data_IF_044148690128
#
_entry.id   IF_044148690128
#
_cell.length_a   1.000
_cell.length_b   1.000
_cell.length_c   1.000
_cell.angle_alpha   90.00
_cell.angle_beta   90.00
_cell.angle_gamma   90.00
#
_symmetry.space_group_name_H-M   'P 1'
#
loop_
_entity.id
_entity.type
_entity.pdbx_description
1 polymer ?
#
# COMPACT_ATOMS: atom_id res chain seq x y z
N UNK A 1 15.79 -17.16 44.80
CA UNK A 1 16.94 -17.23 43.62
C UNK A 1 16.06 -16.67 42.40
N UNK A 2 16.73 -15.37 42.09
CA UNK A 2 16.42 -14.61 40.74
C UNK A 2 17.66 -15.18 40.07
N UNK A 3 17.30 -15.57 38.61
CA UNK A 3 18.35 -16.21 37.58
C UNK A 3 19.40 -14.64 37.23
N UNK A 4 20.53 -15.16 37.40
CA UNK A 4 21.29 -13.81 36.75
C UNK A 4 21.59 -14.46 35.37
N UNK A 5 21.42 -14.03 34.41
CA UNK A 5 21.54 -14.05 32.82
C UNK A 5 22.75 -13.27 32.35
N UNK A 6 23.70 -14.31 31.97
CA UNK A 6 24.94 -13.30 32.31
C UNK A 6 25.38 -12.57 30.92
N UNK A 7 25.63 -11.26 31.32
CA UNK A 7 26.20 -10.33 30.26
C UNK A 7 26.89 -11.18 29.13
N UNK A 8 27.76 -11.91 29.10
CA UNK A 8 28.53 -13.04 27.94
C UNK A 8 27.40 -13.52 26.87
N UNK A 9 26.11 -14.20 27.55
CA UNK A 9 25.15 -14.88 27.10
C UNK A 9 24.37 -13.74 26.19
N UNK A 10 24.20 -12.74 26.70
CA UNK A 10 23.57 -11.88 26.31
C UNK A 10 24.39 -10.87 24.85
N UNK A 11 25.53 -10.65 24.77
CA UNK A 11 26.20 -10.30 24.62
C UNK A 11 26.77 -11.40 22.91
N UNK A 12 26.47 -12.19 23.12
CA UNK A 12 26.47 -13.88 21.89
C UNK A 12 25.57 -13.68 21.11
N UNK A 13 24.57 -13.59 22.23
CA UNK A 13 22.96 -13.35 21.47
C UNK A 13 22.58 -12.39 20.67
N UNK A 14 23.10 -11.17 20.92
CA UNK A 14 23.15 -9.85 20.59
C UNK A 14 24.25 -10.24 18.99
N UNK A 15 25.52 -10.68 18.92
CA UNK A 15 26.43 -11.00 17.71
C UNK A 15 25.75 -11.96 16.49
N UNK A 16 25.30 -13.39 17.57
CA UNK A 16 24.69 -13.99 16.72
C UNK A 16 23.00 -13.64 16.01
N UNK A 17 22.25 -12.67 16.20
CA UNK A 17 21.15 -11.92 15.94
C UNK A 17 21.48 -11.19 14.81
N UNK A 18 22.64 -10.46 14.75
CA UNK A 18 23.41 -9.60 14.02
C UNK A 18 24.09 -9.92 12.76
N UNK A 19 24.82 -10.87 12.85
CA UNK A 19 25.45 -11.99 12.04
C UNK A 19 23.76 -12.81 11.13
N UNK A 20 23.07 -13.28 11.61
CA UNK A 20 21.68 -13.46 11.25
C UNK A 20 20.80 -12.24 9.92
N UNK A 21 21.05 -10.88 11.23
CA UNK A 21 20.46 -9.97 9.76
C UNK A 21 21.49 -9.62 8.85
N UNK A 22 22.47 -9.30 8.86
CA UNK A 22 23.39 -9.48 7.76
C UNK A 22 23.44 -10.43 6.60
N UNK A 23 23.68 -11.90 6.93
CA UNK A 23 23.26 -12.68 6.39
C UNK A 23 21.96 -12.75 5.34
N UNK A 24 20.88 -12.49 6.15
CA UNK A 24 19.42 -12.23 5.37
C UNK A 24 19.64 -11.10 4.67
N UNK A 25 20.43 -9.97 4.66
CA UNK A 25 20.42 -9.06 3.66
C UNK A 25 21.22 -9.11 2.46
N UNK A 26 21.89 -9.88 2.76
CA UNK A 26 22.62 -9.87 1.71
C UNK A 26 21.84 -11.27 0.68
N UNK A 27 21.61 -12.28 1.40
CA UNK A 27 20.62 -13.23 0.66
C UNK A 27 19.36 -12.03 -0.49
N UNK A 28 18.81 -11.70 0.49
CA UNK A 28 17.72 -10.53 -0.49
C UNK A 28 18.10 -9.73 -1.35
N UNK A 29 19.39 -9.30 -1.37
CA UNK A 29 19.96 -8.56 -2.50
C UNK A 29 20.67 -8.99 -3.37
N UNK A 30 21.14 -10.85 -3.23
CA UNK A 30 21.21 -12.26 -4.29
C UNK A 30 19.92 -12.64 -4.90
N UNK A 31 19.05 -12.44 -4.45
CA UNK A 31 17.92 -12.84 -5.08
C UNK A 31 16.82 -11.48 -5.66
N UNK A 32 17.08 -10.41 -4.95
CA UNK A 32 17.31 -9.05 -6.39
C UNK A 32 17.56 -8.89 -7.71
N UNK A 33 19.80 -9.65 -7.89
CA UNK A 33 19.80 -9.22 -8.61
C UNK A 33 19.50 -10.93 -9.83
N UNK A 34 19.60 -11.74 -9.41
CA UNK A 34 19.56 -12.47 -10.16
C UNK A 34 17.99 -12.89 -10.64
N UNK A 35 16.86 -12.62 -9.74
CA UNK A 35 15.61 -12.29 -10.30
C UNK A 35 15.13 -11.17 -10.79
N UNK A 36 16.45 -10.30 -11.20
CA UNK A 36 16.38 -9.18 -12.14
C UNK A 36 15.94 -9.28 -13.68
N UNK A 37 14.48 -8.74 -14.16
CA UNK A 37 14.22 -8.71 -15.58
C UNK A 37 14.36 -7.61 -15.94
N UNK A 38 15.09 -7.50 -17.78
CA UNK A 38 14.53 -6.63 -18.11
C UNK A 38 14.01 -7.02 -19.42
N UNK A 39 12.59 -6.29 -19.84
CA UNK A 39 12.11 -6.65 -21.60
C UNK A 39 12.41 -4.93 -21.90
N UNK A 40 12.88 -5.48 -23.37
CA UNK A 40 12.95 -4.45 -24.37
C UNK A 40 12.01 -4.41 -25.51
N UNK A 41 10.88 -3.19 -25.71
CA UNK A 41 9.98 -3.17 -26.37
C UNK A 41 10.11 -2.81 -28.12
N UNK A 42 9.77 -3.74 -28.99
CA UNK A 42 10.19 -3.27 -29.93
C UNK A 42 9.78 -1.27 -30.80
N UNK A 43 9.37 -0.83 -29.54
CA UNK A 43 8.70 0.30 -29.60
C UNK A 43 10.20 1.47 -28.58
N UNK A 44 10.91 0.89 -28.88
CA UNK A 44 12.09 1.31 -27.44
C UNK A 44 11.69 1.33 -26.36
N UNK A 45 10.71 0.93 -25.69
CA UNK A 45 10.26 0.96 -24.10
C UNK A 45 10.98 0.27 -23.77
N UNK A 46 11.29 0.21 -22.30
CA UNK A 46 11.88 -0.97 -21.45
C UNK A 46 10.93 -0.95 -19.92
N UNK A 47 10.73 -1.85 -19.60
CA UNK A 47 10.58 -2.57 -18.03
C UNK A 47 11.64 -3.50 -17.67
N UNK A 48 12.45 -2.84 -16.24
CA UNK A 48 12.56 -3.60 -15.40
C UNK A 48 12.28 -3.40 -13.66
N UNK A 49 12.29 -5.10 -14.01
CA UNK A 49 11.62 -5.41 -12.26
C UNK A 49 12.42 -6.71 -11.90
N UNK A 50 11.81 -7.54 -10.74
CA UNK A 50 12.22 -8.38 -10.14
C UNK A 50 11.00 -9.05 -10.13
N UNK A 51 11.17 -10.85 -9.69
CA UNK A 51 10.23 -11.98 -10.20
C UNK A 51 10.39 -12.56 -8.53
N UNK A 52 9.54 -13.56 -8.01
CA UNK A 52 9.71 -14.84 -6.91
C UNK A 52 9.34 -15.80 -7.90
N UNK A 53 10.19 -17.34 -7.19
CA UNK A 53 9.50 -18.20 -7.09
C UNK A 53 8.39 -18.61 -6.26
N UNK A 54 8.29 -17.51 -5.29
CA UNK A 54 7.14 -18.05 -3.87
C UNK A 54 6.27 -17.91 -4.63
N UNK A 55 5.25 -18.79 -4.68
CA UNK A 55 3.51 -18.95 -5.26
C UNK A 55 2.98 -18.31 -3.83
N UNK A 56 2.11 -17.39 -4.51
CA UNK A 56 0.97 -16.88 -3.61
C UNK A 56 -0.62 -17.97 -3.61
N UNK A 57 -1.46 -17.82 -2.47
CA UNK A 57 -2.56 -18.38 -3.17
C UNK A 57 -3.43 -16.86 -4.05
N UNK A 58 -3.78 -17.11 -4.90
CA UNK A 58 -4.72 -16.48 -6.02
C UNK A 58 -6.06 -15.84 -5.24
N UNK A 59 -6.43 -14.91 -5.16
CA UNK A 59 -7.20 -14.26 -4.83
C UNK A 59 -8.73 -13.84 -6.25
N UNK A 60 -9.61 -13.85 -6.70
CA UNK A 60 -10.03 -13.22 -7.69
C UNK A 60 -10.49 -12.24 -7.94
N UNK A 61 -10.79 -11.42 -5.81
CA UNK A 61 -10.48 -10.13 -6.33
C UNK A 61 -9.60 -8.87 -6.10
N UNK A 62 -8.61 -9.59 -6.70
CA UNK A 62 -6.96 -8.96 -6.83
C UNK A 62 -6.49 -9.03 -8.14
N UNK A 63 -5.63 -7.87 -8.43
CA UNK A 63 -4.52 -8.22 -9.56
C UNK A 63 -3.84 -8.46 -9.45
N UNK A 64 -3.23 -9.24 -10.13
CA UNK A 64 -1.96 -10.08 -9.95
C UNK A 64 -0.85 -9.84 -11.33
N UNK A 65 0.37 -9.78 -11.05
CA UNK A 65 1.40 -9.09 -11.92
C UNK A 65 1.83 -10.14 -12.14
N UNK A 66 2.60 -10.68 -13.29
CA UNK A 66 2.93 -11.86 -13.38
C UNK A 66 4.07 -11.79 -14.72
N UNK A 67 5.52 -12.59 -15.14
CA UNK A 67 6.27 -12.58 -16.38
C UNK A 67 6.09 -13.97 -17.01
N UNK A 68 6.07 -14.47 -17.74
CA UNK A 68 6.18 -15.42 -18.50
C UNK A 68 6.18 -14.62 -20.07
N UNK A 69 7.14 -15.61 -20.93
CA UNK A 69 7.33 -15.31 -22.53
C UNK A 69 7.60 -13.73 -22.67
N UNK A 70 8.23 -13.18 -22.17
CA UNK A 70 9.13 -12.14 -22.26
C UNK A 70 7.92 -10.64 -21.94
N UNK A 71 7.09 -11.18 -21.78
CA UNK A 71 6.07 -10.29 -21.61
C UNK A 71 5.39 -10.04 -20.05
N UNK A 72 5.24 -8.94 -19.38
CA UNK A 72 4.16 -9.03 -18.31
C UNK A 72 2.63 -9.01 -18.49
N UNK A 73 2.35 -10.07 -17.57
CA UNK A 73 0.97 -10.40 -17.60
C UNK A 73 0.24 -9.77 -16.42
N UNK A 74 -1.31 -9.65 -16.37
CA UNK A 74 -2.49 -9.50 -15.35
C UNK A 74 -3.37 -10.37 -15.46
N UNK A 75 -3.78 -10.51 -14.11
CA UNK A 75 -5.05 -11.70 -14.42
C UNK A 75 -5.67 -11.08 -12.99
N UNK A 76 -7.01 -11.41 -12.65
CA UNK A 76 -7.96 -11.20 -11.73
C UNK A 76 -7.87 -12.84 -10.92
N UNK A 77 -6.48 -13.00 -10.11
CA UNK A 77 -6.37 -14.46 -10.30
C UNK A 77 -5.64 -15.59 -10.60
N UNK A 78 -5.01 -16.52 -10.63
CA UNK A 78 -5.05 -17.41 -11.37
C UNK A 78 -3.45 -17.18 -11.80
N UNK A 79 -2.05 -17.38 -12.26
CA UNK A 79 -1.18 -16.91 -13.05
C UNK A 79 -0.29 -18.25 -12.91
N UNK A 80 0.41 -18.49 -14.34
CA UNK A 80 0.68 -19.58 -14.66
C UNK A 80 2.51 -19.21 -14.94
N UNK A 81 3.10 -17.69 -14.72
CA UNK A 81 4.53 -17.33 -15.27
C UNK A 81 5.26 -17.03 -13.38
N UNK A 82 6.26 -16.34 -13.64
CA UNK A 82 6.85 -15.59 -12.19
C UNK A 82 6.13 -14.61 -11.41
N UNK A 83 6.32 -14.35 -10.39
CA UNK A 83 4.65 -12.98 -9.80
C UNK A 83 6.00 -11.89 -10.16
N UNK A 84 5.71 -10.95 -10.24
CA UNK A 84 6.67 -9.24 -9.87
C UNK A 84 6.64 -9.17 -8.21
N UNK A 85 8.07 -8.63 -8.03
CA UNK A 85 8.34 -8.74 -6.74
C UNK A 85 9.45 -7.89 -6.75
N UNK A 86 9.32 -7.43 -5.64
CA UNK A 86 10.69 -5.69 -5.31
C UNK A 86 10.11 -4.62 -6.63
N UNK A 87 10.73 -3.76 -6.40
CA UNK A 87 10.83 -2.60 -7.55
C UNK A 87 10.46 -2.83 -9.08
N UNK A 88 9.59 -2.14 -9.40
CA UNK A 88 9.45 -2.04 -10.56
C UNK A 88 9.66 -0.34 -11.85
N UNK A 89 10.27 -0.55 -12.60
CA UNK A 89 10.51 0.77 -13.14
C UNK A 89 10.08 0.35 -14.95
N UNK A 90 9.20 1.06 -15.52
CA UNK A 90 8.69 1.12 -16.96
C UNK A 90 9.43 2.61 -17.61
N UNK A 91 10.27 2.46 -18.76
CA UNK A 91 10.91 3.90 -19.26
C UNK A 91 10.36 3.79 -20.60
N UNK A 92 10.50 4.70 -21.13
CA UNK A 92 9.48 5.42 -22.78
C UNK A 92 11.03 5.28 -23.55
N UNK A 93 10.85 5.12 -24.64
CA UNK A 93 12.03 5.12 -26.04
C UNK A 93 13.18 5.95 -25.59
N UNK A 94 12.58 7.16 -25.67
CA UNK A 94 14.20 8.32 -24.72
C UNK A 94 14.42 7.97 -23.40
N UNK A 95 14.60 6.60 -22.89
CA UNK A 95 14.82 6.58 -21.30
C UNK A 95 14.53 7.12 -20.45
N UNK A 96 13.52 8.40 -20.56
CA UNK A 96 12.56 8.63 -19.44
C UNK A 96 11.80 7.87 -18.78
N UNK A 97 12.24 7.83 -17.12
CA UNK A 97 10.82 6.67 -15.91
C UNK A 97 9.64 7.55 -16.62
N UNK A 98 8.55 6.87 -16.68
CA UNK A 98 7.20 6.74 -17.33
C UNK A 98 6.19 6.11 -15.92
N UNK A 99 6.48 5.40 -14.73
CA UNK A 99 6.20 4.19 -14.17
C UNK A 99 7.34 4.20 -13.20
N UNK A 100 6.81 3.62 -11.89
CA UNK A 100 7.97 3.69 -10.87
C UNK A 100 6.93 2.81 -9.34
N UNK A 101 7.32 1.75 -9.06
CA UNK A 101 6.82 1.60 -8.29
C UNK A 101 6.66 -0.09 -7.50
N UNK A 102 6.60 -0.38 -6.31
CA UNK A 102 7.12 -2.00 -6.18
C UNK A 102 5.55 -3.00 -5.90
N UNK A 103 6.05 -4.28 -6.48
CA UNK A 103 4.96 -5.77 -6.09
C UNK A 103 5.72 -6.25 -5.02
N UNK A 104 4.49 -6.86 -4.34
CA UNK A 104 4.86 -8.01 -3.70
C UNK A 104 3.89 -9.24 -3.99
N UNK A 105 4.75 -10.01 -4.16
CA UNK A 105 3.90 -11.45 -4.41
C UNK A 105 2.59 -11.08 -6.10
N UNK A 106 3.33 -10.59 -6.96
CA UNK A 106 2.42 -10.21 -8.10
C UNK A 106 1.78 -9.09 -7.47
N UNK A 107 1.29 -8.40 -6.56
CA UNK A 107 0.66 -7.39 -6.13
C UNK A 107 1.03 -5.94 -5.84
N UNK A 108 0.41 -4.99 -6.95
CA UNK A 108 1.19 -3.53 -6.35
C UNK A 108 0.99 -3.25 -4.97
N UNK A 109 2.38 -2.97 -4.59
CA UNK A 109 2.47 -2.39 -3.11
C UNK A 109 3.28 -0.56 -3.05
N UNK A 110 3.03 -0.36 -1.61
CA UNK A 110 3.95 0.58 -1.50
C UNK A 110 3.61 2.26 -2.29
N UNK A 111 4.44 2.70 -2.78
CA UNK A 111 3.66 4.29 -3.51
C UNK A 111 4.77 3.92 -4.97
N UNK A 112 3.15 4.63 -5.28
CA UNK A 112 3.26 4.31 -7.20
C UNK A 112 3.76 5.76 -7.48
N UNK A 113 4.34 5.93 -8.61
CA UNK A 113 4.44 7.30 -9.15
C UNK A 113 3.86 7.08 -10.32
N UNK A 114 3.58 8.05 -11.63
CA UNK A 114 3.76 8.02 -13.02
C UNK A 114 3.81 8.93 -13.47
N UNK A 115 4.97 9.27 -14.06
CA UNK A 115 4.86 10.35 -15.30
C UNK A 115 4.40 10.37 -16.40
N UNK A 116 4.29 11.81 -16.86
CA UNK A 116 3.71 11.85 -18.26
C UNK A 116 5.06 12.04 -19.15
N UNK A 117 4.86 12.20 -20.45
CA UNK A 117 6.16 12.22 -21.57
C UNK A 117 6.83 13.40 -21.37
N UNK A 118 5.98 14.48 -20.63
CA UNK A 118 7.05 15.59 -20.94
C UNK A 118 7.71 15.63 -19.20
N UNK A 119 7.95 14.37 -18.70
CA UNK A 119 8.62 14.45 -17.29
C UNK A 119 7.92 14.90 -16.32
N UNK A 120 6.45 15.30 -16.65
CA UNK A 120 5.83 15.92 -15.05
C UNK A 120 5.28 14.76 -14.68
N UNK A 121 5.07 14.65 -13.14
CA UNK A 121 4.67 13.97 -12.48
C UNK A 121 3.00 13.95 -13.09
N UNK A 122 2.32 12.55 -12.83
CA UNK A 122 0.87 12.68 -13.02
C UNK A 122 0.02 12.34 -12.49
N UNK A 123 0.78 11.11 -11.31
CA UNK A 123 0.35 10.79 -10.44
C UNK A 123 0.73 10.15 -9.56
N UNK A 124 0.64 9.94 -8.08
CA UNK A 124 1.40 9.43 -7.04
C UNK A 124 0.18 8.76 -6.01
N UNK A 125 0.36 7.30 -5.85
CA UNK A 125 -0.61 6.53 -5.03
C UNK A 125 0.06 5.50 -4.13
N UNK A 126 -0.65 5.10 -3.02
CA UNK A 126 -0.28 4.37 -2.41
C UNK A 126 -1.43 2.90 -2.58
N UNK A 127 -0.67 1.74 -2.70
CA UNK A 127 -0.96 0.64 -3.09
C UNK A 127 -0.64 -0.21 -1.59
N UNK A 128 -1.48 -0.99 -1.52
CA UNK A 128 -1.57 -2.56 -0.71
C UNK A 128 -2.13 -3.46 -1.14
N UNK A 129 -1.44 -4.69 -1.27
CA UNK A 129 -1.99 -6.10 -1.80
C UNK A 129 -2.84 -5.79 -2.89
N UNK A 130 -2.24 -4.97 -3.93
CA UNK A 130 -2.73 -4.78 -5.18
C UNK A 130 -4.13 -3.51 -5.07
N UNK A 131 -4.65 -2.83 -4.17
CA UNK A 131 -5.92 -2.05 -4.49
C UNK A 131 -5.00 -0.74 -4.02
N UNK A 132 -5.20 0.37 -4.35
CA UNK A 132 -5.33 1.61 -4.32
C UNK A 132 -5.90 1.76 -2.72
N UNK A 133 -5.05 2.22 -1.54
CA UNK A 133 -5.24 2.55 0.22
C UNK A 133 -4.32 3.07 0.72
N UNK A 134 -5.33 4.34 0.63
CA UNK A 134 -3.83 5.44 1.16
C UNK A 134 -4.07 6.47 0.43
N UNK A 135 -2.98 7.62 0.63
CA UNK A 135 -2.84 8.85 0.26
C UNK A 135 -2.40 9.22 -1.53
N UNK A 136 -3.12 9.94 -2.54
CA UNK A 136 -3.61 9.64 -3.50
C UNK A 136 -3.58 10.98 -3.69
N UNK A 137 -2.59 11.58 -4.77
CA UNK A 137 -2.80 12.71 -5.79
C UNK A 137 -2.06 12.61 -6.93
N UNK A 138 -2.93 13.70 -7.70
CA UNK A 138 -3.53 13.73 -9.12
C UNK A 138 -2.94 15.33 -9.61
N UNK A 139 -1.90 14.80 -10.58
CA UNK A 139 -1.80 16.72 -11.44
C UNK A 139 -1.86 16.58 -12.50
N UNK A 140 -2.18 17.76 -13.33
CA UNK A 140 -2.33 18.40 -14.75
C UNK A 140 -1.00 17.92 -15.14
N UNK A 141 -0.81 18.64 -16.87
CA UNK A 141 0.26 18.41 -17.56
C UNK A 141 1.01 19.42 -17.42
N UNK A 142 1.01 20.20 -16.48
CA UNK A 142 1.62 21.59 -16.00
C UNK A 142 2.36 21.54 -14.30
N UNK A 143 1.82 20.07 -13.86
CA UNK A 143 2.32 19.59 -12.75
C UNK A 143 1.95 20.24 -11.49
N UNK A 144 0.74 20.98 -11.42
CA UNK A 144 -0.20 21.52 -10.95
C UNK A 144 -0.94 20.53 -10.20
N UNK A 145 -0.78 20.67 -8.85
CA UNK A 145 -1.55 19.53 -8.25
C UNK A 145 -3.77 19.47 -8.48
N UNK A 146 -4.09 18.81 -9.30
CA UNK A 146 -5.40 18.58 -9.08
C UNK A 146 -6.17 17.67 -8.28
N UNK A 147 -5.65 17.08 -7.49
CA UNK A 147 -6.52 15.92 -6.70
C UNK A 147 -5.82 15.53 -5.67
N UNK A 148 -5.68 15.75 -4.63
CA UNK A 148 -5.12 15.02 -3.50
C UNK A 148 -6.42 14.53 -2.13
N UNK A 149 -6.33 13.53 -1.91
CA UNK A 149 -6.74 12.91 -0.52
C UNK A 149 -6.28 11.50 -0.14
N UNK A 150 -7.33 10.68 0.31
CA UNK A 150 -7.55 8.93 0.46
C UNK A 150 -8.15 8.78 -0.38
N UNK A 151 -7.84 7.12 -0.85
CA UNK A 151 -8.45 6.09 -1.45
C UNK A 151 -8.33 4.99 -0.42
N UNK A 152 -9.54 4.52 -0.66
CA UNK A 152 -9.85 2.84 -0.21
C UNK A 152 -10.50 2.29 -1.07
N UNK A 153 -9.91 1.03 -1.83
CA UNK A 153 -10.36 0.31 -2.22
C UNK A 153 -10.70 0.77 -3.65
N UNK A 154 -9.80 1.20 -4.16
CA UNK A 154 -10.07 2.12 -5.22
C UNK A 154 -10.81 3.29 -5.83
N UNK A 155 -11.19 3.71 -4.93
CA UNK A 155 -12.40 5.15 -4.68
C UNK A 155 -11.85 6.12 -3.39
N UNK A 156 -11.84 7.19 -4.13
CA UNK A 156 -11.73 7.96 -2.91
C UNK A 156 -12.51 8.47 -1.88
N UNK A 157 -11.99 8.68 -0.74
CA UNK A 157 -12.50 8.67 0.69
C UNK A 157 -12.21 9.38 1.75
N UNK A 158 -13.26 10.01 2.45
CA UNK A 158 -12.71 11.44 3.55
C UNK A 158 -12.89 12.69 2.56
N UNK A 159 -12.25 13.21 3.15
CA UNK A 159 -11.91 14.75 2.83
C UNK A 159 -10.86 14.68 1.73
N UNK A 160 -11.13 15.57 0.01
CA UNK A 160 -10.25 14.98 -1.12
C UNK A 160 -10.10 16.86 -1.84
N UNK A 161 -9.21 17.43 -1.68
CA UNK A 161 -8.46 18.97 -1.99
C UNK A 161 -8.92 18.60 -3.65
N UNK A 162 -9.42 19.28 -3.99
CA UNK A 162 -9.92 19.61 -5.75
C UNK A 162 -9.48 20.93 -6.05
N UNK A 163 -8.26 21.12 -7.02
CA UNK A 163 -8.09 22.37 -7.72
C UNK A 163 -9.59 22.75 -8.50
N UNK A 164 -9.84 23.89 -8.28
CA UNK A 164 -11.06 24.78 -9.35
C UNK A 164 -10.58 25.78 -10.22
N UNK A 165 -10.25 25.16 -11.66
CA UNK A 165 -9.67 25.86 -12.76
C UNK A 165 -10.91 27.22 -13.24
N UNK A 166 -11.72 26.89 -12.50
CA UNK A 166 -12.92 28.75 -12.73
C UNK A 166 -12.03 29.64 -11.98
N UNK A 167 -12.08 29.28 -10.87
CA UNK A 167 -11.43 30.61 -9.49
C UNK A 167 -10.10 30.55 -9.21
N UNK A 168 -9.33 29.41 -9.72
CA UNK A 168 -7.91 29.20 -9.67
C UNK A 168 -7.47 28.64 -7.90
N UNK A 169 -8.25 28.31 -7.76
CA UNK A 169 -9.04 28.26 -5.71
C UNK A 169 -8.90 26.80 -5.57
N UNK A 170 -8.15 26.44 -4.35
CA UNK A 170 -8.67 24.76 -4.08
C UNK A 170 -9.72 24.61 -3.15
N UNK A 171 -10.74 23.88 -3.47
CA UNK A 171 -12.13 23.27 -2.60
C UNK A 171 -11.65 22.38 -2.05
N UNK A 172 -12.87 22.02 -1.11
CA UNK A 172 -12.30 20.21 -0.64
C UNK A 172 -14.34 19.72 -0.77
N UNK A 173 -14.01 18.36 -1.39
CA UNK A 173 -15.38 17.45 -1.23
C UNK A 173 -15.15 16.70 -0.29
N UNK A 174 -15.99 15.83 -0.17
CA UNK A 174 -16.38 14.58 0.93
C UNK A 174 -16.74 13.86 -0.09
N UNK A 175 -15.74 12.42 0.35
CA UNK A 175 -16.61 11.23 -0.64
C UNK A 175 -16.19 9.91 -0.01
N UNK A 176 -17.16 8.76 -0.18
CA UNK A 176 -17.56 7.36 0.91
C UNK A 176 -17.65 6.93 -0.14
N UNK A 177 -16.56 5.60 -0.48
CA UNK A 177 -16.48 4.75 -1.37
C UNK A 177 -17.09 5.04 -2.76
N UNK A 178 -16.12 6.50 -3.29
CA UNK A 178 -16.46 6.86 -4.60
C UNK A 178 -17.74 7.62 -5.07
N UNK A 179 -18.47 7.87 -3.85
CA UNK A 179 -19.41 9.01 -4.12
C UNK A 179 -19.16 10.10 -3.16
N UNK A 180 -19.26 11.06 -4.24
CA UNK A 180 -19.37 12.51 -3.35
C UNK A 180 -20.58 12.62 -2.28
N UNK A 181 -20.27 13.22 -1.24
CA UNK A 181 -21.50 13.00 -0.19
C UNK A 181 -21.36 15.14 0.27
N UNK A 182 -22.37 15.48 0.85
CA UNK A 182 -22.29 16.21 1.42
C UNK A 182 -21.42 16.61 2.49
N UNK A 183 -20.96 17.88 3.13
CA UNK A 183 -20.39 18.12 4.59
C UNK A 183 -21.20 17.58 5.75
N UNK A 184 -22.13 17.60 5.67
CA UNK A 184 -23.02 17.46 7.04
C UNK A 184 -22.89 15.53 6.86
N UNK A 185 -23.27 15.03 5.60
CA UNK A 185 -23.33 13.38 5.41
C UNK A 185 -21.80 12.59 5.90
N UNK A 186 -21.06 13.57 5.70
CA UNK A 186 -19.59 13.44 6.25
C UNK A 186 -19.22 13.27 8.07
N UNK A 187 -19.74 14.45 8.31
CA UNK A 187 -20.01 14.95 9.60
C UNK A 187 -20.54 14.15 10.33
N UNK A 188 -22.18 13.73 10.00
CA UNK A 188 -22.65 12.72 10.85
C UNK A 188 -21.74 11.09 10.86
N UNK A 189 -21.25 10.54 9.53
CA UNK A 189 -20.63 9.14 9.17
C UNK A 189 -19.33 9.44 10.51
N UNK A 190 -19.08 10.17 10.94
CA UNK A 190 -17.99 10.80 11.98
C UNK A 190 -18.40 10.96 13.04
N UNK A 191 -19.33 11.23 13.50
CA UNK A 191 -19.50 11.41 14.49
C UNK A 191 -20.29 10.81 15.15
N UNK A 192 -20.99 9.62 14.56
CA UNK A 192 -21.69 8.11 14.94
C UNK A 192 -20.14 7.60 15.72
N UNK A 193 -19.20 7.27 14.67
CA UNK A 193 -17.42 6.50 15.16
C UNK A 193 -17.55 7.08 16.18
N UNK A 194 -17.15 8.53 17.16
CA UNK A 194 -16.49 9.01 17.86
C UNK A 194 -17.87 9.13 19.29
N UNK A 195 -19.08 9.73 19.27
CA UNK A 195 -20.34 9.55 20.34
C UNK A 195 -20.34 7.95 20.64
N UNK A 196 -20.49 6.92 19.56
CA UNK A 196 -20.64 5.60 19.79
C UNK A 196 -20.27 4.71 20.50
N UNK A 197 -18.41 5.41 20.21
CA UNK A 197 -17.70 4.66 21.02
C UNK A 197 -17.52 5.36 22.70
N UNK A 198 -18.07 6.46 22.70
CA UNK A 198 -18.24 7.41 23.93
C UNK A 198 -19.31 6.53 24.77
N UNK A 199 -20.55 6.25 23.87
CA UNK A 199 -21.74 5.32 24.58
C UNK A 199 -22.01 3.75 24.73
N UNK A 200 -20.31 3.01 23.54
CA UNK A 200 -20.03 1.32 23.87
C UNK A 200 -19.06 1.64 25.85
N UNK A 201 -18.41 2.64 25.75
CA UNK A 201 -17.48 2.65 26.48
C UNK A 201 -18.11 2.98 28.13
N UNK A 202 -19.24 4.41 27.99
CA UNK A 202 -19.80 4.30 29.34
C UNK A 202 -20.93 3.23 29.41
N UNK A 203 -21.56 2.54 28.57
CA UNK A 203 -22.87 1.58 28.72
C UNK A 203 -22.34 0.31 29.56
N UNK A 204 -20.88 0.36 28.74
CA UNK A 204 -20.12 -1.25 29.55
C UNK A 204 -19.29 -1.07 30.53
N UNK A 205 -19.23 0.48 31.42
CA UNK A 205 -19.02 0.69 32.83
C UNK A 205 -19.73 0.67 33.53
N UNK A 206 -21.27 1.29 32.87
CA UNK A 206 -22.22 1.60 33.65
C UNK A 206 -23.23 0.14 34.06
N UNK A 207 -22.98 -0.87 33.29
CA UNK A 207 -23.65 -2.19 33.34
C UNK A 207 -23.37 -3.18 33.08
N UNK A 208 -21.96 -3.30 33.09
CA UNK A 208 -20.96 -4.77 33.51
C UNK A 208 -20.79 -5.10 34.60
N UNK A 209 -21.01 -4.10 35.72
CA UNK A 209 -20.67 -4.26 36.79
C UNK A 209 -21.46 -5.11 38.09
N UNK A 210 -22.34 -5.48 37.61
CA UNK A 210 -23.34 -6.69 38.66
C UNK A 210 -23.52 -7.63 37.53
N UNK A 211 -22.75 -8.30 37.70
CA UNK A 211 -22.78 -9.68 37.63
C UNK A 211 -21.62 -10.32 37.80
N UNK A 212 -21.21 -10.38 39.03
CA UNK A 212 -20.29 -10.95 39.99
C UNK A 212 -20.43 -10.90 41.57
N UNK A 213 -21.63 -11.30 41.91
CA UNK A 213 -22.02 -11.70 43.29
C UNK A 213 -23.28 -11.91 43.79
N UNK A 214 -23.51 -13.16 43.44
CA UNK A 214 -24.43 -13.47 44.51
C UNK A 214 -24.00 -15.05 44.68
N UNK A 215 -22.92 -15.30 45.24
CA UNK A 215 -22.83 -16.55 45.94
C UNK A 215 -22.04 -16.30 47.07
N UNK A 216 -22.53 -17.03 48.22
CA UNK A 216 -22.10 -17.19 49.12
C UNK A 216 -23.03 -16.23 50.55
N UNK A 217 -23.67 -16.92 51.40
CA UNK A 217 -24.08 -16.91 52.50
C UNK A 217 -24.51 -18.06 53.10
N UNK A 218 -23.94 -19.04 54.06
CA UNK A 218 -24.83 -19.97 54.74
C UNK A 218 -25.89 -19.80 54.95
#
# INVERSE_FOLDING_TARGET
>A
MKPYISYSLLLSYFLLTLQGSYAQSEMDLLEQVQNRITINHDNGEKEVFTVTPKTAKARSQRLYHWYQAQRVQQTQGGYTGKLLHGNYNRYAPNKQLMLQGTYKKGLADGNWKEWRPNHRLAKEEHWKKGQQDGKARHYDEQGKLLLQGKMKDGKWHGKVWIFDAADSSYRWDYYKQGMQISRDGYIQSNLFRRTGRFFEQTWHSIFSRKADNDDIIE
#
